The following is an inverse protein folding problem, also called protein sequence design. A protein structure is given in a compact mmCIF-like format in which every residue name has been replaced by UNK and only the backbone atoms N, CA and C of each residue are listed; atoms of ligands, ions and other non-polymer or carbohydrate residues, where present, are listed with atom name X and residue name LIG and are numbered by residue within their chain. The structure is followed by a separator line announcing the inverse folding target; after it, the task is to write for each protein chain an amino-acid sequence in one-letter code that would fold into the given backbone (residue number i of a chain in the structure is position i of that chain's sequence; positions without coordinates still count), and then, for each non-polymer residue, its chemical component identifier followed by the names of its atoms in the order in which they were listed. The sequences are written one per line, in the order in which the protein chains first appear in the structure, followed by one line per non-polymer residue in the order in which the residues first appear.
data_IF_352112845049
#
_entry.id   IF_352112845049
#
_cell.length_a   1.000
_cell.length_b   1.000
_cell.length_c   1.000
_cell.angle_alpha   90.00
_cell.angle_beta   90.00
_cell.angle_gamma   90.00
#
_symmetry.space_group_name_H-M   'P 1'
#
loop_
_entity.id
_entity.type
_entity.pdbx_description
1 polymer ?
#
# COMPACT_ATOMS: atom_id res chain seq x y z
N UNK A 1 -28.86 11.95 11.26
CA UNK A 1 -28.00 10.71 12.21
C UNK A 1 -26.62 10.46 11.00
N UNK A 2 -25.79 10.04 11.97
CA UNK A 2 -23.73 9.91 11.32
C UNK A 2 -24.91 8.48 10.35
N UNK A 3 -24.39 7.97 9.03
CA UNK A 3 -24.76 6.30 8.78
C UNK A 3 -23.42 5.48 9.39
N UNK A 4 -24.22 4.58 9.78
CA UNK A 4 -23.20 3.55 10.21
C UNK A 4 -22.34 2.54 9.04
N UNK A 5 -20.77 2.73 9.43
CA UNK A 5 -19.97 1.95 8.44
C UNK A 5 -19.12 0.86 9.36
N UNK A 6 -19.64 -0.74 8.49
CA UNK A 6 -18.52 -1.40 9.12
C UNK A 6 -17.86 -1.72 7.90
N UNK A 7 -16.36 -1.69 8.51
CA UNK A 7 -14.74 -2.18 7.71
C UNK A 7 -15.20 -3.39 7.93
N UNK A 8 -15.09 -4.48 7.58
CA UNK A 8 -14.12 -5.53 7.09
C UNK A 8 -13.57 -5.83 6.60
N UNK A 9 -12.15 -6.15 7.39
CA UNK A 9 -10.76 -6.24 6.68
C UNK A 9 -10.40 -7.32 7.81
N UNK A 10 -8.90 -7.81 7.19
CA UNK A 10 -8.22 -8.97 7.71
C UNK A 10 -7.44 -8.79 8.95
N UNK A 11 -6.85 -7.64 8.72
CA UNK A 11 -6.27 -6.82 9.77
C UNK A 11 -6.28 -5.59 10.46
N UNK A 12 -6.18 -5.28 11.50
CA UNK A 12 -6.33 -4.17 11.95
C UNK A 12 -5.35 -3.34 12.95
N UNK A 13 -5.35 -2.33 13.37
CA UNK A 13 -3.90 -1.41 14.03
C UNK A 13 -4.09 -2.50 15.55
N UNK A 14 -3.13 -2.74 16.21
CA UNK A 14 -1.70 -1.99 15.79
C UNK A 14 -1.02 -2.89 14.80
N UNK A 15 -1.74 -4.05 13.88
CA UNK A 15 -0.59 -4.75 12.78
C UNK A 15 -0.44 -3.41 11.70
N UNK A 16 0.64 -3.66 11.45
CA UNK A 16 1.31 -2.66 10.40
C UNK A 16 1.42 -3.44 9.05
N UNK A 17 0.94 -2.64 7.74
CA UNK A 17 0.96 -2.77 6.42
C UNK A 17 -0.26 -2.48 5.50
N UNK A 18 0.29 -2.21 4.50
CA UNK A 18 -0.82 -1.40 3.37
C UNK A 18 -1.98 -1.41 3.83
N UNK A 19 -2.32 -2.00 3.80
CA UNK A 19 -3.93 -2.67 3.84
C UNK A 19 -4.40 -1.75 5.27
N UNK A 20 -4.05 -2.18 6.40
CA UNK A 20 -3.83 -1.73 7.87
C UNK A 20 -4.11 -0.52 7.84
N UNK A 21 -2.93 0.18 7.53
CA UNK A 21 -2.81 1.54 7.41
C UNK A 21 -3.88 2.61 6.46
N UNK A 22 -3.97 1.96 5.61
CA UNK A 22 -5.37 2.42 4.36
C UNK A 22 -7.15 2.51 5.40
N UNK A 23 -6.86 1.32 5.97
CA UNK A 23 -8.23 1.03 6.83
C UNK A 23 -8.50 2.22 8.02
N UNK A 24 -6.69 2.17 8.82
CA UNK A 24 -6.94 2.85 9.98
C UNK A 24 -7.07 4.18 9.49
N UNK A 25 -6.36 4.98 8.48
CA UNK A 25 -6.88 6.38 8.29
C UNK A 25 -7.99 6.43 7.65
N UNK A 26 -9.01 5.90 6.86
CA UNK A 26 -9.98 5.75 6.33
C UNK A 26 -11.07 5.64 7.81
N UNK A 27 -10.84 4.69 9.20
CA UNK A 27 -11.72 5.11 9.57
C UNK A 27 -11.53 6.49 11.00
N UNK A 28 -10.29 6.81 10.93
CA UNK A 28 -10.30 7.74 11.46
C UNK A 28 -10.42 9.05 11.34
N UNK A 29 -10.50 8.90 9.95
CA UNK A 29 -10.75 10.64 8.78
C UNK A 29 -12.03 10.89 8.69
N UNK A 30 -12.66 8.91 8.18
CA UNK A 30 -14.32 9.58 7.79
C UNK A 30 -15.32 9.67 9.10
N UNK A 31 -15.41 11.26 9.65
CA UNK A 31 -15.89 11.78 11.00
C UNK A 31 -17.68 11.80 10.63
N UNK A 32 -17.88 12.18 9.33
CA UNK A 32 -19.48 11.83 8.91
C UNK A 32 -19.97 10.72 9.10
N UNK A 33 -19.36 9.52 9.01
CA UNK A 33 -19.77 8.12 9.99
C UNK A 33 -19.48 7.42 11.25
N UNK A 34 -20.44 6.82 11.87
CA UNK A 34 -19.64 5.77 12.60
C UNK A 34 -19.23 4.33 12.33
N UNK A 35 -18.38 4.88 12.32
CA UNK A 35 -17.22 3.40 12.12
C UNK A 35 -16.99 2.37 12.97
N UNK A 36 -17.33 1.31 12.36
CA UNK A 36 -16.88 -0.02 13.13
C UNK A 36 -16.07 -0.51 12.14
N UNK A 37 -15.11 -1.54 12.70
CA UNK A 37 -14.44 -2.60 12.45
C UNK A 37 -14.61 -3.81 12.85
N UNK A 38 -14.31 -5.38 11.78
CA UNK A 38 -14.47 -6.45 12.08
C UNK A 38 -12.98 -6.98 11.64
N UNK A 39 -12.29 -7.75 11.98
CA UNK A 39 -11.53 -7.90 11.74
C UNK A 39 -10.74 -9.44 12.55
N UNK A 40 -9.53 -10.55 11.73
CA UNK A 40 -8.96 -11.52 12.63
C UNK A 40 -7.96 -10.91 13.85
N UNK A 41 -8.14 -11.48 14.82
CA UNK A 41 -7.28 -11.09 15.83
C UNK A 41 -6.18 -12.18 15.57
N UNK A 42 -4.99 -11.44 16.40
CA UNK A 42 -3.68 -12.53 16.17
C UNK A 42 -3.26 -12.92 17.43
N UNK A 43 -3.60 -12.97 18.60
CA UNK A 43 -3.42 -13.51 19.73
C UNK A 43 -4.18 -15.18 19.87
N UNK A 44 -5.40 -14.83 18.97
CA UNK A 44 -6.13 -16.30 19.03
C UNK A 44 -6.89 -16.20 19.96
N UNK A 45 -7.35 -15.36 20.33
CA UNK A 45 -8.80 -14.79 21.43
C UNK A 45 -9.66 -13.94 20.37
N UNK A 46 -11.18 -14.48 20.63
CA UNK A 46 -11.85 -13.35 19.94
C UNK A 46 -12.24 -12.33 21.26
N UNK A 47 -12.11 -11.43 21.22
CA UNK A 47 -12.65 -10.50 21.67
C UNK A 47 -13.25 -8.96 21.11
N UNK A 48 -14.01 -7.73 21.75
CA UNK A 48 -14.09 -6.51 21.21
C UNK A 48 -13.25 -5.69 21.94
N UNK A 49 -12.17 -4.68 21.27
CA UNK A 49 -11.46 -3.75 21.12
C UNK A 49 -11.91 -2.67 21.37
N UNK A 50 -11.38 -1.33 21.79
CA UNK A 50 -11.40 0.02 21.56
C UNK A 50 -10.23 0.73 20.96
N UNK A 51 -10.24 0.59 19.98
CA UNK A 51 -8.90 1.92 19.26
C UNK A 51 -9.13 3.36 19.05
N UNK A 52 -8.50 4.36 19.66
CA UNK A 52 -9.02 5.41 19.13
C UNK A 52 -10.89 5.81 18.61
N UNK A 53 -11.22 5.26 20.07
CA UNK A 53 -12.50 5.33 20.20
C UNK A 53 -13.84 4.67 19.49
N UNK A 54 -12.85 4.19 18.35
CA UNK A 54 -13.45 3.29 17.78
C UNK A 54 -13.82 1.79 18.30
N UNK A 55 -14.76 1.00 17.85
CA UNK A 55 -15.19 -0.18 18.77
C UNK A 55 -14.22 -1.17 17.76
N UNK A 56 -13.95 -2.65 17.45
CA UNK A 56 -13.37 -3.14 16.66
C UNK A 56 -13.56 -4.90 17.24
N UNK A 57 -14.02 -5.72 16.56
CA UNK A 57 -14.28 -6.76 16.75
C UNK A 57 -13.50 -7.75 15.85
N UNK A 58 -12.90 -8.61 17.48
CA UNK A 58 -11.64 -8.89 16.91
C UNK A 58 -11.87 -10.52 16.49
N UNK A 59 -11.80 -11.42 16.26
CA UNK A 59 -12.29 -12.88 16.13
C UNK A 59 -10.84 -14.06 15.61
N UNK A 60 -10.85 -14.63 16.82
CA UNK A 60 -9.91 -15.88 16.67
C UNK A 60 -9.96 -16.43 15.41
N UNK A 61 -8.57 -16.73 14.79
CA UNK A 61 -8.44 -17.97 13.05
C UNK A 61 -8.55 -19.19 13.78
N UNK A 62 -9.29 -20.15 13.58
CA UNK A 62 -8.99 -21.47 13.85
C UNK A 62 -8.10 -22.10 13.16
N UNK A 63 -7.54 -21.47 11.88
CA UNK A 63 -6.53 -22.05 10.96
C UNK A 63 -5.82 -21.09 10.09
N UNK A 64 -4.69 -21.13 9.75
CA UNK A 64 -4.53 -20.41 8.09
C UNK A 64 -3.76 -21.25 7.63
N UNK A 65 -3.86 -20.74 6.11
CA UNK A 65 -4.03 -21.27 4.43
C UNK A 65 -3.65 -20.27 3.66
N UNK A 66 -2.56 -20.25 3.70
CA UNK A 66 -1.29 -19.30 2.27
C UNK A 66 -1.78 -17.88 3.08
N UNK A 67 -1.52 -17.62 3.71
CA UNK A 67 -1.23 -16.84 4.27
C UNK A 67 -3.32 -15.84 4.48
N UNK A 68 -4.32 -16.85 4.31
CA UNK A 68 -5.85 -16.32 4.59
C UNK A 68 -5.64 -17.06 6.06
N UNK A 69 -6.42 -16.35 6.54
CA UNK A 69 -6.64 -16.43 8.24
C UNK A 69 -8.32 -17.16 7.66
N UNK A 70 -8.50 -18.25 8.80
CA UNK A 70 -10.12 -19.03 8.41
C UNK A 70 -10.08 -19.25 10.02
N UNK A 71 -11.46 -18.81 10.39
CA UNK A 71 -12.35 -18.65 11.21
C UNK A 71 -13.67 -19.75 11.37
N UNK A 72 -14.09 -20.66 11.56
CA UNK A 72 -15.67 -21.34 11.71
C UNK A 72 -16.17 -20.74 12.22
N UNK A 73 -15.84 -19.89 13.75
CA UNK A 73 -16.86 -19.33 14.18
C UNK A 73 -17.26 -18.08 13.43
N UNK A 74 -16.63 -17.62 12.44
CA UNK A 74 -16.94 -16.03 11.94
C UNK A 74 -18.15 -16.03 11.41
N UNK A 75 -18.97 -16.95 11.00
CA UNK A 75 -20.40 -16.90 10.34
C UNK A 75 -20.82 -16.32 11.55
N UNK A 76 -21.29 -16.87 12.65
CA UNK A 76 -21.54 -16.58 14.18
C UNK A 76 -21.71 -15.40 14.59
N UNK A 77 -20.26 -14.88 14.57
CA UNK A 77 -20.01 -13.41 15.25
C UNK A 77 -20.13 -12.37 13.87
N UNK A 78 -19.90 -12.81 13.04
CA UNK A 78 -20.49 -11.65 11.85
C UNK A 78 -22.04 -11.53 12.24
N UNK A 79 -22.51 -12.32 11.75
CA UNK A 79 -24.15 -12.06 12.03
C UNK A 79 -24.38 -11.52 13.63
N UNK A 80 -24.03 -11.92 14.71
CA UNK A 80 -24.41 -11.02 15.77
C UNK A 80 -23.81 -9.35 15.78
N UNK A 81 -22.68 -9.36 15.26
CA UNK A 81 -22.25 -7.86 14.61
C UNK A 81 -23.57 -6.80 14.21
N UNK A 82 -23.77 -7.48 13.05
CA UNK A 82 -24.56 -6.72 11.82
C UNK A 82 -26.07 -6.95 12.49
N UNK A 83 -26.67 -7.62 13.14
CA UNK A 83 -27.93 -7.58 14.20
C UNK A 83 -27.97 -6.82 15.32
N UNK A 84 -26.52 -6.35 16.23
CA UNK A 84 -26.35 -5.49 16.66
C UNK A 84 -25.98 -3.64 16.22
N UNK A 85 -25.24 -3.91 15.49
CA UNK A 85 -24.50 -2.43 14.55
C UNK A 85 -25.96 -2.08 13.67
N UNK A 86 -26.29 -3.00 12.94
CA UNK A 86 -27.32 -2.94 11.81
C UNK A 86 -26.46 -1.37 10.99
N UNK A 87 -25.63 -2.01 10.45
CA UNK A 87 -25.01 -1.28 9.31
C UNK A 87 -25.54 -0.55 8.54
N UNK A 88 -25.24 0.93 8.08
CA UNK A 88 -25.88 1.23 6.70
C UNK A 88 -25.15 0.96 5.26
N UNK A 89 -23.49 0.50 5.61
CA UNK A 89 -22.58 0.23 4.64
C UNK A 89 -22.15 -0.74 5.21
N UNK A 90 -21.87 -2.23 4.38
CA UNK A 90 -20.70 -2.98 4.71
C UNK A 90 -19.35 -2.28 3.81
N UNK A 91 -18.18 -1.95 3.81
CA UNK A 91 -16.76 -1.76 3.14
C UNK A 91 -16.09 -3.18 3.22
N UNK A 92 -16.00 -3.55 2.29
CA UNK A 92 -15.25 -5.56 2.05
C UNK A 92 -13.72 -4.93 1.70
N UNK A 93 -12.76 -5.11 2.64
CA UNK A 93 -11.56 -4.88 1.97
C UNK A 93 -10.73 -5.63 1.36
N UNK A 94 -10.70 -5.86 0.50
CA UNK A 94 -10.29 -7.07 -0.66
C UNK A 94 -8.68 -6.92 -0.94
N UNK A 95 -7.93 -7.92 -0.61
CA UNK A 95 -8.33 -9.33 -0.55
C UNK A 95 -8.37 -10.00 -0.03
N UNK A 96 -10.12 -10.50 0.76
CA UNK A 96 -10.25 -11.30 1.78
C UNK A 96 -10.90 -12.87 1.31
N UNK A 97 -10.95 -14.01 0.41
CA UNK A 97 -11.62 -14.92 -0.05
C UNK A 97 -12.24 -15.25 0.74
N UNK A 98 -11.76 -15.68 2.17
CA UNK A 98 -12.73 -16.22 2.78
C UNK A 98 -13.71 -15.91 3.43
N UNK A 99 -14.02 -14.23 3.67
CA UNK A 99 -15.07 -13.59 3.90
C UNK A 99 -16.15 -13.18 2.54
N UNK A 100 -15.51 -13.50 1.72
CA UNK A 100 -16.83 -13.20 0.35
C UNK A 100 -17.87 -13.92 0.23
N UNK A 101 -18.03 -15.41 0.79
CA UNK A 101 -19.34 -16.30 0.87
C UNK A 101 -20.22 -15.29 1.85
N UNK A 102 -19.07 -15.64 2.96
CA UNK A 102 -19.89 -15.13 4.72
C UNK A 102 -20.64 -13.82 4.35
N UNK A 103 -19.98 -12.97 3.60
CA UNK A 103 -20.39 -11.20 3.51
C UNK A 103 -21.87 -11.14 2.85
N UNK A 104 -21.85 -11.55 1.63
CA UNK A 104 -22.65 -11.93 0.41
C UNK A 104 -24.20 -12.56 1.07
N UNK A 105 -23.67 -13.62 2.16
CA UNK A 105 -25.07 -14.29 3.01
C UNK A 105 -25.44 -13.61 4.16
N UNK A 106 -24.58 -12.71 4.58
CA UNK A 106 -25.04 -12.38 5.88
C UNK A 106 -25.74 -10.95 5.41
N UNK A 107 -25.31 -10.60 4.43
CA UNK A 107 -25.55 -8.94 3.84
C UNK A 107 -27.20 -8.58 4.28
N UNK A 108 -27.17 -7.67 5.36
CA UNK A 108 -28.97 -7.65 5.98
C UNK A 108 -29.39 -6.49 4.36
N UNK A 109 -30.39 -6.89 3.87
CA UNK A 109 -31.08 -6.21 2.53
C UNK A 109 -30.90 -4.37 2.39
N UNK A 110 -31.47 -4.00 3.39
CA UNK A 110 -31.05 -2.63 3.49
C UNK A 110 -29.83 -2.06 3.38
N UNK A 111 -28.77 -2.96 3.53
CA UNK A 111 -27.71 -2.70 4.05
C UNK A 111 -26.60 -2.16 2.35
N UNK A 112 -25.98 -1.41 1.93
CA UNK A 112 -24.94 -1.52 1.05
C UNK A 112 -23.65 -1.76 0.96
N UNK A 113 -23.43 -2.73 0.16
CA UNK A 113 -22.12 -3.31 0.03
C UNK A 113 -21.52 -2.61 -0.97
N UNK A 114 -19.95 -2.25 -0.20
CA UNK A 114 -18.68 -1.33 -0.78
C UNK A 114 -17.37 -2.42 -0.75
N UNK A 115 -16.85 -2.69 -1.99
CA UNK A 115 -15.72 -3.42 -1.98
C UNK A 115 -14.29 -2.77 -2.32
N UNK A 116 -13.74 -2.25 -1.48
CA UNK A 116 -12.76 -1.71 -1.36
C UNK A 116 -11.30 -2.48 -1.90
N UNK A 117 -10.92 -2.45 -3.52
CA UNK A 117 -10.12 -3.43 -4.11
C UNK A 117 -8.80 -3.11 -4.00
N UNK A 118 -7.70 -3.23 -3.07
CA UNK A 118 -6.52 -3.07 -2.54
C UNK A 118 -5.39 -3.88 -3.69
N UNK A 119 -6.17 -4.86 -4.15
CA UNK A 119 -4.98 -5.97 -4.96
C UNK A 119 -6.13 -7.05 -5.24
N UNK A 120 -5.57 -7.47 -6.38
CA UNK A 120 -5.38 -8.85 -7.38
C UNK A 120 -4.60 -9.66 -6.23
N UNK A 121 -5.54 -11.21 -6.39
CA UNK A 121 -5.02 -12.37 -5.71
C UNK A 121 -3.84 -13.13 -6.87
N UNK A 122 -2.66 -13.15 -6.70
CA UNK A 122 -1.86 -13.72 -7.60
C UNK A 122 -1.07 -14.83 -7.40
N UNK A 123 -0.51 -15.32 -8.20
CA UNK A 123 0.32 -16.54 -7.98
C UNK A 123 0.13 -17.79 -7.40
N UNK A 124 -1.77 -17.91 -6.66
CA UNK A 124 -1.93 -19.29 -6.08
C UNK A 124 -2.74 -20.32 -6.95
N UNK A 125 -1.83 -20.03 -8.38
CA UNK A 125 -2.28 -21.49 -9.19
C UNK A 125 -3.89 -21.60 -9.21
N UNK A 126 -3.61 -23.29 -8.89
CA UNK A 126 -5.26 -24.06 -8.85
C UNK A 126 -5.78 -23.44 -7.45
N UNK A 127 -5.42 -22.95 -6.73
CA UNK A 127 -6.07 -22.50 -5.51
C UNK A 127 -6.73 -21.47 -6.02
N UNK A 128 -6.52 -20.36 -6.84
CA UNK A 128 -7.14 -19.41 -7.52
C UNK A 128 -8.47 -19.83 -7.99
N UNK A 129 -8.72 -20.94 -8.71
CA UNK A 129 -9.92 -21.64 -9.09
C UNK A 129 -10.98 -21.62 -7.89
N UNK A 130 -10.26 -21.98 -6.44
CA UNK A 130 -11.79 -22.32 -5.38
C UNK A 130 -11.96 -21.14 -4.68
N UNK A 131 -11.44 -19.92 -5.30
CA UNK A 131 -11.73 -18.73 -4.97
C UNK A 131 -12.62 -17.96 -6.01
N UNK A 132 -12.24 -18.25 -7.40
CA UNK A 132 -12.79 -17.69 -7.94
C UNK A 132 -14.19 -17.15 -8.55
N UNK A 133 -15.11 -18.12 -8.17
CA UNK A 133 -16.80 -18.17 -8.15
C UNK A 133 -16.92 -17.02 -6.92
N UNK A 134 -16.05 -17.51 -5.76
CA UNK A 134 -16.89 -16.51 -4.54
C UNK A 134 -16.44 -14.68 -5.13
N UNK A 135 -15.37 -14.80 -5.24
CA UNK A 135 -14.80 -13.52 -6.21
C UNK A 135 -15.42 -12.67 -6.56
N UNK A 136 -15.89 -13.30 -8.12
CA UNK A 136 -17.12 -13.02 -9.30
C UNK A 136 -18.32 -12.82 -8.34
N UNK A 137 -18.44 -13.61 -7.38
CA UNK A 137 -19.73 -13.20 -6.90
C UNK A 137 -19.96 -12.16 -6.08
N UNK A 138 -19.13 -11.93 -5.15
CA UNK A 138 -19.03 -10.69 -3.96
C UNK A 138 -18.63 -9.16 -5.19
N UNK A 139 -18.25 -9.51 -6.55
CA UNK A 139 -18.32 -8.74 -7.08
C UNK A 139 -19.62 -8.35 -7.77
N UNK A 140 -20.18 -9.21 -8.25
CA UNK A 140 -21.81 -8.72 -8.72
C UNK A 140 -22.52 -8.05 -7.47
N UNK A 141 -22.82 -8.92 -6.55
CA UNK A 141 -23.22 -7.88 -5.73
C UNK A 141 -22.87 -6.73 -5.10
N UNK A 142 -21.67 -6.16 -5.47
CA UNK A 142 -21.61 -4.65 -4.63
C UNK A 142 -22.30 -4.10 -5.72
N UNK A 143 -22.92 -3.15 -4.53
CA UNK A 143 -23.11 -1.65 -4.76
C UNK A 143 -22.49 -0.72 -5.60
N UNK A 144 -20.82 -0.83 -4.91
CA UNK A 144 -19.81 -0.07 -5.34
C UNK A 144 -18.77 -1.03 -5.20
N UNK A 145 -17.88 -1.01 -6.48
CA UNK A 145 -16.24 -1.35 -6.23
C UNK A 145 -15.71 -0.19 -6.60
N UNK A 146 -14.43 -0.20 -5.39
CA UNK A 146 -13.69 1.13 -5.39
C UNK A 146 -12.25 0.34 -5.37
N UNK A 147 -11.49 1.19 -6.73
CA UNK A 147 -10.05 0.90 -6.84
C UNK A 147 -9.04 2.15 -6.46
N UNK A 148 -7.90 1.66 -6.35
CA UNK A 148 -6.87 2.67 -5.91
C UNK A 148 -6.46 3.45 -6.99
N UNK A 149 -6.53 3.19 -8.23
CA UNK A 149 -6.00 3.70 -9.46
C UNK A 149 -7.22 3.34 -10.52
N UNK A 150 -6.79 4.12 -11.76
CA UNK A 150 -7.58 4.38 -12.78
C UNK A 150 -6.87 2.77 -13.28
N UNK A 151 -5.64 2.77 -13.38
CA UNK A 151 -4.76 1.76 -14.09
C UNK A 151 -5.33 0.50 -13.79
N UNK A 152 -5.77 0.12 -12.62
CA UNK A 152 -5.91 -1.11 -11.89
C UNK A 152 -7.25 -1.79 -12.88
N UNK A 153 -8.15 -0.76 -13.48
CA UNK A 153 -9.16 -0.95 -14.12
C UNK A 153 -8.75 -1.75 -15.37
N UNK A 154 -7.94 -2.59 -15.64
CA UNK A 154 -6.93 -3.13 -16.64
C UNK A 154 -7.61 -4.95 -16.90
N UNK A 155 -7.84 -5.24 -18.34
CA UNK A 155 -8.61 -6.08 -18.59
C UNK A 155 -7.54 -8.03 -17.73
N UNK A 156 -7.28 -7.39 -16.99
CA UNK A 156 -6.29 -8.83 -16.46
C UNK A 156 -6.84 -8.36 -15.03
N UNK A 157 -7.57 -7.79 -14.65
CA UNK A 157 -7.84 -7.58 -13.09
C UNK A 157 -9.33 -8.24 -13.17
N UNK A 158 -9.90 -8.60 -12.60
CA UNK A 158 -10.83 -9.51 -12.19
C UNK A 158 -12.19 -8.20 -12.13
N UNK A 159 -11.93 -7.43 -11.49
CA UNK A 159 -12.83 -6.31 -11.14
C UNK A 159 -12.87 -5.63 -12.48
N UNK A 160 -12.26 -6.02 -13.57
CA UNK A 160 -12.78 -5.28 -14.77
C UNK A 160 -14.21 -5.34 -15.93
N UNK A 161 -14.10 -6.95 -15.19
CA UNK A 161 -15.75 -7.68 -15.78
C UNK A 161 -17.28 -6.29 -15.00
N UNK A 162 -16.61 -5.65 -13.68
CA UNK A 162 -17.46 -4.76 -13.56
C UNK A 162 -16.84 -3.24 -13.24
N UNK A 163 -16.71 -2.97 -14.47
CA UNK A 163 -15.89 -1.59 -14.45
C UNK A 163 -17.47 -0.74 -14.52
N UNK A 164 -18.01 -0.60 -14.81
CA UNK A 164 -19.26 0.25 -14.72
C UNK A 164 -19.99 0.80 -13.27
N UNK A 165 -19.06 -0.37 -12.13
CA UNK A 165 -19.60 -0.38 -10.86
C UNK A 165 -18.34 0.59 -10.19
N UNK A 166 -17.25 0.80 -11.05
CA UNK A 166 -15.75 1.21 -10.53
C UNK A 166 -16.02 2.55 -10.38
N UNK A 167 -15.84 3.20 -9.23
CA UNK A 167 -15.17 4.69 -8.44
C UNK A 167 -13.60 4.40 -8.25
N UNK A 168 -12.67 4.85 -8.56
CA UNK A 168 -11.67 5.30 -8.28
C UNK A 168 -11.52 6.03 -6.66
N UNK A 169 -11.02 5.74 -5.85
CA UNK A 169 -10.26 6.55 -4.46
C UNK A 169 -8.76 6.08 -4.65
N UNK A 170 -8.09 7.14 -4.79
CA UNK A 170 -6.38 7.08 -4.29
C UNK A 170 -6.64 6.66 -2.71
N UNK A 171 -5.43 5.78 -2.83
CA UNK A 171 -4.77 5.55 -1.45
C UNK A 171 -3.80 6.65 -1.07
N UNK A 172 -3.63 7.41 0.01
CA UNK A 172 -3.46 8.15 0.62
C UNK A 172 -2.52 7.56 1.87
N UNK A 173 -1.44 8.70 1.96
CA UNK A 173 0.24 8.41 2.99
C UNK A 173 -0.33 9.35 4.04
N UNK A 174 -0.01 9.49 4.70
CA UNK A 174 -0.17 10.08 6.01
C UNK A 174 1.24 11.56 5.72
N UNK A 175 1.00 12.18 5.68
CA UNK A 175 1.81 13.12 5.44
C UNK A 175 1.97 13.72 6.63
N UNK A 176 1.27 14.20 8.02
CA UNK A 176 1.61 14.57 9.05
C UNK A 176 3.07 13.75 10.09
N UNK A 177 3.00 12.90 9.46
CA UNK A 177 4.26 11.84 9.42
C UNK A 177 5.62 11.99 9.13
N UNK A 178 5.64 12.73 8.05
CA UNK A 178 6.60 12.83 7.39
C UNK A 178 7.08 14.28 6.96
N UNK A 179 6.19 15.41 8.28
CA UNK A 179 6.55 16.57 8.33
C UNK A 179 7.96 16.87 9.56
N UNK A 180 9.10 17.46 9.03
CA UNK A 180 10.36 17.37 9.93
C UNK A 180 9.96 18.03 11.20
N UNK A 181 10.28 17.41 11.82
CA UNK A 181 10.45 17.56 13.83
C UNK A 181 11.37 18.95 14.19
N UNK A 182 11.51 19.06 14.99
CA UNK A 182 12.53 19.47 15.86
C UNK A 182 14.08 18.18 15.90
N UNK A 183 15.26 18.34 16.00
CA UNK A 183 16.43 17.82 15.82
C UNK A 183 16.39 16.77 14.44
N UNK A 184 15.37 16.80 13.26
CA UNK A 184 15.32 16.24 12.58
C UNK A 184 16.62 16.69 11.23
N UNK A 185 16.73 17.80 11.04
CA UNK A 185 17.66 18.45 10.65
C UNK A 185 18.89 17.76 11.16
N UNK A 186 19.31 17.88 11.67
CA UNK A 186 21.20 17.36 12.32
C UNK A 186 20.85 15.72 11.85
N UNK A 187 19.71 14.69 12.24
CA UNK A 187 19.69 13.57 11.89
C UNK A 187 20.25 13.35 10.67
N UNK A 188 19.52 13.90 9.99
CA UNK A 188 19.43 14.19 8.27
C UNK A 188 20.56 14.70 7.71
N UNK A 189 21.69 15.26 8.62
CA UNK A 189 23.33 15.30 8.43
C UNK A 189 23.75 14.63 8.68
N UNK A 190 23.88 14.07 9.61
CA UNK A 190 24.29 12.81 10.38
C UNK A 190 24.04 11.29 9.57
N UNK A 191 22.74 11.34 8.90
CA UNK A 191 22.60 10.12 8.08
C UNK A 191 23.68 10.60 6.45
N UNK A 192 23.48 11.82 6.18
CA UNK A 192 24.23 12.41 4.78
C UNK A 192 25.91 11.95 5.10
N UNK A 193 26.47 12.52 6.17
CA UNK A 193 28.06 12.53 6.54
C UNK A 193 28.14 10.88 6.91
N UNK A 194 27.51 10.06 7.13
CA UNK A 194 27.73 8.74 7.52
C UNK A 194 27.70 7.76 6.38
N UNK A 195 27.59 8.67 5.08
CA UNK A 195 27.69 7.82 4.08
C UNK A 195 28.51 8.94 3.39
N UNK A 196 29.28 9.72 3.47
CA UNK A 196 30.56 10.45 2.99
C UNK A 196 29.72 11.89 1.96
N UNK A 197 28.25 12.23 2.36
CA UNK A 197 27.90 13.16 1.70
C UNK A 197 27.73 12.35 0.11
N UNK A 198 27.54 11.18 -0.16
CA UNK A 198 27.42 10.83 -1.37
C UNK A 198 25.73 10.78 -1.80
N UNK A 199 25.80 10.72 -3.16
CA UNK A 199 23.98 10.25 -3.37
C UNK A 199 23.35 9.63 -2.37
N UNK A 200 22.28 9.41 -2.17
CA UNK A 200 21.21 7.98 -2.02
C UNK A 200 20.70 7.65 -2.62
N UNK A 201 20.13 6.50 -3.02
CA UNK A 201 19.29 5.59 -3.39
C UNK A 201 18.70 5.22 -2.43
N UNK A 202 17.62 5.29 -2.03
CA UNK A 202 16.77 4.92 -0.65
C UNK A 202 15.76 4.17 -1.43
N UNK A 203 15.59 2.70 -0.51
CA UNK A 203 14.32 1.37 -0.91
C UNK A 203 13.64 1.64 0.24
N UNK A 204 12.70 1.06 0.45
CA UNK A 204 12.04 0.89 1.45
C UNK A 204 10.46 -0.07 1.41
N UNK A 205 10.52 -0.82 2.25
CA UNK A 205 9.43 -1.74 1.79
C UNK A 205 9.95 -2.97 2.64
N UNK A 206 8.46 -4.39 3.13
CA UNK A 206 8.92 -5.41 3.20
C UNK A 206 9.80 -6.20 1.66
N UNK A 207 10.86 -7.15 1.96
CA UNK A 207 11.69 -7.79 1.41
C UNK A 207 10.83 -8.99 0.73
N UNK A 208 10.10 -8.97 -0.01
CA UNK A 208 9.41 -10.14 -0.66
C UNK A 208 9.30 -9.83 -2.37
N UNK A 209 9.32 -11.00 -2.89
CA UNK A 209 9.62 -11.18 -4.50
C UNK A 209 9.29 -10.20 -5.45
N UNK A 210 7.64 -9.79 -5.12
CA UNK A 210 7.17 -8.95 -5.96
C UNK A 210 7.64 -7.52 -5.47
N UNK A 211 8.59 -6.93 -5.11
CA UNK A 211 8.95 -5.96 -4.57
C UNK A 211 10.24 -6.05 -5.65
N UNK A 212 10.78 -6.77 -5.93
CA UNK A 212 12.04 -6.82 -7.30
C UNK A 212 13.33 -5.99 -6.79
N UNK A 213 13.57 -6.53 -5.62
CA UNK A 213 15.09 -6.14 -4.94
C UNK A 213 16.28 -6.63 -5.45
N UNK A 214 16.16 -7.71 -5.68
CA UNK A 214 16.63 -8.49 -6.60
C UNK A 214 17.39 -7.70 -7.65
N UNK A 215 16.38 -6.87 -8.63
CA UNK A 215 16.68 -5.60 -9.29
C UNK A 215 17.61 -4.68 -9.02
N UNK A 216 17.41 -4.13 -7.94
CA UNK A 216 18.09 -3.22 -7.28
C UNK A 216 19.53 -3.18 -7.24
N UNK A 217 19.32 -4.06 -6.75
CA UNK A 217 21.12 -5.14 -6.33
C UNK A 217 21.63 -5.66 -7.07
N UNK A 218 21.03 -6.08 -8.44
CA UNK A 218 21.90 -6.11 -9.59
C UNK A 218 21.91 -5.05 -10.28
N UNK A 219 21.33 -3.63 -10.68
CA UNK A 219 21.43 -2.43 -10.84
C UNK A 219 22.71 -1.62 -10.69
N UNK A 220 22.94 -2.04 -9.03
CA UNK A 220 24.12 -1.68 -8.25
C UNK A 220 25.66 -1.36 -9.50
N UNK A 221 25.83 -2.71 -9.87
CA UNK A 221 27.00 -3.13 -11.23
C UNK A 221 27.05 -2.30 -11.77
N UNK A 222 25.74 -1.79 -12.46
CA UNK A 222 25.83 -0.82 -13.55
C UNK A 222 25.83 0.60 -13.71
N UNK A 223 25.31 0.91 -12.02
CA UNK A 223 25.62 2.77 -11.91
C UNK A 223 26.93 3.55 -11.42
N UNK A 224 27.45 4.22 -12.48
CA UNK A 224 28.21 4.82 -12.96
C UNK A 224 28.43 6.15 -11.57
N UNK A 225 27.44 6.60 -11.17
CA UNK A 225 27.49 7.74 -10.49
C UNK A 225 27.78 7.39 -9.12
N UNK A 226 28.01 8.25 -8.49
CA UNK A 226 28.82 8.05 -6.67
C UNK A 226 27.78 8.06 -5.89
N UNK A 227 27.06 7.16 -6.03
CA UNK A 227 26.10 6.69 -4.81
C UNK A 227 25.88 5.72 -4.01
N UNK A 228 25.37 5.78 -2.71
CA UNK A 228 25.27 4.53 -2.07
C UNK A 228 23.47 4.09 -1.98
N UNK A 229 23.70 2.74 -2.18
CA UNK A 229 22.19 2.17 -1.86
C UNK A 229 21.26 2.05 -0.70
N UNK A 230 20.55 2.20 -0.29
CA UNK A 230 20.14 2.43 1.13
C UNK A 230 18.76 1.36 1.17
N UNK A 231 19.04 0.24 1.74
CA UNK A 231 17.71 -0.69 1.65
C UNK A 231 17.14 -1.13 3.14
N UNK A 232 16.02 -0.01 3.37
CA UNK A 232 15.22 -0.27 4.75
C UNK A 232 14.02 -1.77 4.65
N UNK A 233 13.72 -2.00 5.76
CA UNK A 233 12.76 -3.37 5.58
C UNK A 233 13.19 -4.06 6.02
N UNK A 234 12.37 -5.68 6.18
CA UNK A 234 13.02 -6.36 5.92
C UNK A 234 11.85 -7.57 5.96
N UNK A 235 12.56 -9.13 5.35
CA UNK A 235 11.34 -10.27 4.90
C UNK A 235 12.15 -11.44 4.48
N UNK A 236 11.36 -12.57 3.53
CA UNK A 236 11.82 -13.91 3.15
C UNK A 236 12.93 -13.35 2.53
N UNK A 237 12.96 -12.95 1.74
CA UNK A 237 14.16 -12.43 0.63
C UNK A 237 15.50 -11.38 1.42
N UNK A 238 15.43 -11.13 2.51
CA UNK A 238 16.87 -10.18 3.27
C UNK A 238 17.82 -11.08 3.02
N UNK A 239 18.15 -12.81 3.58
CA UNK A 239 19.20 -13.26 3.74
C UNK A 239 19.49 -13.79 2.47
N UNK A 240 18.39 -14.15 1.28
CA UNK A 240 18.80 -14.00 -0.35
C UNK A 240 19.74 -12.95 -1.23
N UNK A 241 19.15 -11.80 -0.79
CA UNK A 241 19.54 -10.46 -1.34
C UNK A 241 20.85 -9.89 -0.61
N UNK A 242 21.13 -10.53 0.85
CA UNK A 242 22.58 -10.06 1.50
C UNK A 242 23.29 -10.84 1.17
N UNK A 243 23.49 -11.81 0.14
CA UNK A 243 24.21 -13.06 -0.77
C UNK A 243 24.64 -13.00 -1.83
N UNK A 244 23.74 -11.73 -2.47
CA UNK A 244 23.97 -11.24 -3.75
C UNK A 244 24.53 -10.31 -4.42
N UNK A 245 25.29 -9.50 -3.06
CA UNK A 245 26.11 -8.54 -3.42
C UNK A 245 27.38 -8.16 -2.54
N UNK A 246 28.17 -8.32 -2.40
CA UNK A 246 29.49 -8.01 -1.67
C UNK A 246 29.66 -6.45 -1.99
N UNK A 247 29.71 -5.51 -2.45
CA UNK A 247 29.35 -4.22 -2.59
C UNK A 247 28.98 -3.72 -1.28
N UNK A 248 30.14 -2.53 -0.66
CA UNK A 248 30.03 -1.25 -0.06
C UNK A 248 29.29 -0.35 -0.16
N UNK A 249 28.69 -0.42 -1.08
CA UNK A 249 27.57 0.85 -1.82
C UNK A 249 26.33 0.34 -1.33
N UNK A 250 25.82 -0.94 -1.13
CA UNK A 250 24.62 -1.19 -0.58
C UNK A 250 24.94 -1.71 0.78
N UNK A 251 23.65 -0.72 1.37
CA UNK A 251 23.34 -0.95 2.93
C UNK A 251 22.25 -1.70 3.22
N UNK A 252 21.65 -2.13 4.39
CA UNK A 252 20.64 -3.00 4.63
C UNK A 252 20.74 -2.93 6.21
N UNK A 253 19.53 -1.55 6.34
CA UNK A 253 19.26 -0.93 7.32
C UNK A 253 18.56 -1.76 8.13
N UNK A 254 17.83 -2.85 7.96
CA UNK A 254 16.50 -3.24 8.90
C UNK A 254 15.42 -2.49 8.59
N UNK A 255 14.66 -2.92 9.88
CA UNK A 255 13.25 -1.95 9.66
C UNK A 255 13.46 -0.79 10.96
N UNK A 256 13.31 -0.20 9.82
CA UNK A 256 13.29 1.51 11.00
C UNK A 256 12.04 1.83 11.31
N UNK A 257 11.75 2.18 12.69
CA UNK A 257 11.09 2.90 13.49
C UNK A 257 10.65 4.25 12.33
N UNK A 258 9.22 4.88 12.77
CA UNK A 258 8.81 5.83 11.47
C UNK A 258 9.71 7.45 12.05
N UNK A 259 10.01 7.64 12.80
CA UNK A 259 10.57 8.85 13.28
C UNK A 259 12.00 8.61 12.46
N UNK A 260 13.07 7.57 12.22
CA UNK A 260 13.83 7.42 11.14
C UNK A 260 13.87 7.60 10.12
N UNK A 261 12.90 6.83 9.44
CA UNK A 261 12.01 6.59 8.37
C UNK A 261 12.08 8.01 7.70
N UNK A 262 11.14 8.43 8.52
CA UNK A 262 11.51 10.27 7.66
C UNK A 262 12.70 10.76 7.81
N UNK A 263 13.49 10.68 8.57
CA UNK A 263 14.60 11.35 8.24
C UNK A 263 15.51 11.17 6.72
N UNK A 264 15.29 9.07 6.38
CA UNK A 264 15.59 8.79 5.54
C UNK A 264 15.35 9.06 4.53
N UNK A 265 14.06 9.64 4.16
CA UNK A 265 13.10 10.12 3.18
C UNK A 265 13.85 11.56 2.86
N UNK A 266 13.65 12.37 3.95
CA UNK A 266 14.56 13.64 3.48
C UNK A 266 15.71 13.86 3.48
N UNK A 267 17.12 12.50 4.26
CA UNK A 267 18.20 12.42 2.98
C UNK A 267 18.55 11.63 2.15
N UNK A 268 17.23 10.79 1.72
CA UNK A 268 17.62 10.52 0.14
C UNK A 268 17.30 11.15 -1.07
N UNK A 269 18.07 10.92 -2.36
CA UNK A 269 18.33 11.87 -3.49
C UNK A 269 16.76 11.23 -4.43
N UNK A 270 17.16 9.87 -4.44
CA UNK A 270 16.46 8.80 -5.59
C UNK A 270 15.44 7.97 -4.39
N UNK A 271 14.32 7.42 -5.37
CA UNK A 271 13.97 6.47 -4.28
C UNK A 271 13.87 5.36 -5.69
N UNK A 272 14.43 3.73 -4.80
CA UNK A 272 14.52 2.91 -6.38
C UNK A 272 13.13 1.91 -6.06
N UNK A 273 12.48 2.34 -6.61
CA UNK A 273 10.88 1.40 -6.76
C UNK A 273 11.06 0.71 -7.52
N UNK A 274 11.25 -0.87 -7.02
CA UNK A 274 11.76 -2.35 -7.97
C UNK A 274 10.26 -2.49 -8.07
N UNK A 275 9.53 -2.67 -7.43
CA UNK A 275 8.56 -3.30 -7.29
C UNK A 275 8.24 -4.41 -9.04
N UNK A 276 8.14 -5.21 -9.58
CA UNK A 276 7.82 -5.82 -10.21
C UNK A 276 6.25 -5.91 -10.78
N UNK A 277 5.26 -6.34 -10.08
CA UNK A 277 4.47 -7.04 -10.38
C UNK A 277 2.64 -6.22 -10.24
N UNK A 278 1.77 -6.28 -10.78
CA UNK A 278 0.31 -5.26 -10.15
C UNK A 278 -0.36 -5.82 -8.93
N UNK A 279 0.68 -7.02 -7.99
CA UNK A 279 0.25 -7.09 -6.58
C UNK A 279 0.81 -5.49 -5.55
N UNK A 280 1.61 -4.60 -6.28
CA UNK A 280 1.91 -3.23 -5.86
C UNK A 280 0.47 -2.35 -6.59
N UNK A 281 -0.66 -1.99 -5.74
CA UNK A 281 -1.58 -1.68 -6.48
C UNK A 281 -1.24 -0.08 -6.83
N UNK A 282 -0.61 0.32 -5.81
CA UNK A 282 -0.66 1.74 -5.62
C UNK A 282 0.87 2.52 -5.29
N UNK A 283 1.53 2.10 -3.94
CA UNK A 283 2.70 2.51 -3.91
C UNK A 283 2.86 3.31 -3.04
N UNK A 284 1.99 3.25 -1.56
CA UNK A 284 2.31 4.33 -0.44
C UNK A 284 3.62 4.77 -0.37
N UNK A 285 4.59 3.65 0.20
CA UNK A 285 6.09 4.35 0.05
C UNK A 285 6.58 5.32 -1.00
N UNK A 286 6.06 4.67 -2.27
CA UNK A 286 6.25 5.79 -3.51
C UNK A 286 6.04 7.22 -3.36
N UNK A 287 4.61 7.68 -3.02
CA UNK A 287 3.87 8.23 -2.44
C UNK A 287 5.15 9.28 -1.46
N UNK A 288 5.32 8.63 -0.21
CA UNK A 288 5.66 9.55 1.11
C UNK A 288 7.10 10.07 0.63
N UNK A 289 7.94 8.98 -0.14
CA UNK A 289 8.88 9.31 -0.86
C UNK A 289 9.19 10.44 -2.10
N UNK A 290 7.89 10.93 -2.24
CA UNK A 290 7.45 11.58 -3.69
C UNK A 290 7.63 13.40 -2.62
N UNK A 291 6.82 13.28 -1.50
CA UNK A 291 6.14 14.25 -1.00
C UNK A 291 7.60 14.64 -0.19
N UNK A 292 8.70 13.75 0.52
CA UNK A 292 9.65 14.27 1.04
C UNK A 292 10.57 14.58 -0.27
N UNK A 293 10.56 14.88 -1.49
CA UNK A 293 10.99 15.01 -2.81
C UNK A 293 12.12 14.05 -2.94
N UNK A 294 11.93 12.70 -2.74
CA UNK A 294 13.41 12.00 -3.52
C UNK A 294 12.29 11.54 -5.05
N UNK A 295 13.14 11.67 -5.91
CA UNK A 295 13.13 11.36 -7.36
C UNK A 295 12.76 10.39 -7.45
N UNK A 296 11.80 9.31 -8.05
CA UNK A 296 11.38 7.84 -8.33
C UNK A 296 12.09 7.48 -9.55
N UNK A 297 12.36 6.53 -9.32
CA UNK A 297 13.12 5.38 -10.03
C UNK A 297 11.63 4.50 -10.29
N UNK A 298 11.10 3.28 -11.33
CA UNK A 298 10.33 2.70 -11.17
C UNK A 298 10.30 1.86 -12.43
N UNK A 299 9.38 0.14 -12.05
CA UNK A 299 9.17 -0.44 -13.48
C UNK A 299 8.16 0.00 -13.78
N UNK A 300 8.04 -0.09 -15.52
CA UNK A 300 6.60 -0.60 -16.04
C UNK A 300 5.82 -1.55 -15.82
N UNK A 301 4.98 -0.90 -15.02
CA UNK A 301 3.92 -2.52 -14.03
C UNK A 301 2.11 -2.06 -14.83
N UNK A 302 2.03 -3.17 -15.98
CA UNK A 302 0.19 -2.64 -17.12
C UNK A 302 -0.05 -3.23 -16.01
N UNK A 303 -1.27 -2.31 -15.39
CA UNK A 303 -2.34 -2.86 -14.55
C UNK A 303 -2.15 -2.40 -13.12
N UNK A 304 -1.01 -1.59 -12.57
CA UNK A 304 -0.24 -0.70 -11.36
C UNK A 304 -0.47 0.19 -11.24
N UNK A 305 -1.07 0.61 -10.41
CA UNK A 305 -1.01 2.49 -10.02
C UNK A 305 -0.44 3.18 -9.76
N UNK A 306 1.25 1.93 -10.13
CA UNK A 306 2.58 2.73 -9.40
C UNK A 306 3.06 3.80 -10.74
N UNK A 307 2.97 2.98 -11.73
CA UNK A 307 2.95 4.05 -13.41
C UNK A 307 1.92 5.19 -13.35
N UNK A 308 0.72 5.75 -12.67
CA UNK A 308 -0.18 6.34 -12.45
C UNK A 308 0.36 7.47 -10.63
N UNK A 309 0.97 6.83 -10.09
CA UNK A 309 1.20 7.47 -8.73
C UNK A 309 2.78 8.45 -9.34
N UNK A 310 3.46 7.77 -9.77
CA UNK A 310 4.65 8.32 -10.62
C UNK A 310 4.73 8.57 -12.28
N UNK A 311 4.81 9.60 -13.01
CA UNK A 311 4.46 9.60 -13.82
C UNK A 311 6.47 10.03 -15.04
N UNK A 312 5.73 9.16 -15.57
CA UNK A 312 7.51 8.81 -16.61
C UNK A 312 7.67 10.49 -17.13
N UNK A 313 8.82 10.86 -17.09
CA UNK A 313 9.85 12.12 -17.44
C UNK A 313 8.97 13.32 -16.82
N UNK A 314 7.80 13.01 -16.31
CA UNK A 314 7.22 14.45 -15.17
C UNK A 314 7.58 14.20 -13.90
N UNK A 315 7.34 13.53 -13.15
CA UNK A 315 7.44 13.28 -11.58
C UNK A 315 8.66 12.23 -11.18
N UNK A 316 9.40 11.44 -12.78
CA UNK A 316 10.54 10.27 -12.12
C UNK A 316 10.92 9.92 -13.32
N UNK A 317 11.59 8.59 -13.34
CA UNK A 317 12.13 7.71 -14.76
C UNK A 317 11.34 6.69 -14.40
N UNK A 318 10.59 6.00 -15.54
CA UNK A 318 10.23 4.70 -15.77
C UNK A 318 11.00 3.81 -16.75
N UNK A 319 11.46 2.64 -16.52
CA UNK A 319 12.05 1.67 -17.21
C UNK A 319 11.26 0.23 -17.53
N UNK A 320 11.86 -0.26 -18.63
CA UNK A 320 11.23 -1.88 -18.72
C UNK A 320 11.32 -2.63 -17.56
N UNK A 321 10.31 -3.34 -17.47
CA UNK A 321 9.73 -4.35 -16.52
C UNK A 321 11.47 -5.53 -16.54
N UNK A 322 11.89 -5.21 -15.07
CA UNK A 322 13.12 -6.17 -15.02
C UNK A 322 14.72 -6.15 -15.49
N UNK A 323 14.40 -4.91 -16.14
CA UNK A 323 15.89 -4.38 -16.92
C UNK A 323 16.78 -3.71 -16.05
N UNK A 324 17.61 -4.37 -15.31
CA UNK A 324 18.62 -3.42 -14.17
C UNK A 324 19.41 -3.05 -14.60
N UNK A 325 19.94 -2.65 -16.20
CA UNK A 325 20.99 -1.70 -17.21
C UNK A 325 20.18 -0.58 -17.17
N UNK A 326 18.81 -0.36 -17.73
CA UNK A 326 18.08 0.48 -17.85
C UNK A 326 17.58 0.84 -16.60
N UNK A 327 17.48 0.42 -15.53
CA UNK A 327 17.09 0.83 -14.29
C UNK A 327 18.70 1.76 -13.29
N UNK A 328 19.92 1.00 -13.91
CA UNK A 328 20.66 2.11 -13.39
C UNK A 328 21.36 3.06 -14.24
N UNK A 329 20.99 3.00 -15.49
CA UNK A 329 20.95 4.21 -16.78
C UNK A 329 20.27 5.39 -16.19
N UNK A 330 19.00 5.19 -15.95
CA UNK A 330 18.02 6.14 -15.06
C UNK A 330 18.09 6.69 -14.29
N UNK A 331 18.63 5.55 -13.21
CA UNK A 331 18.95 6.53 -11.61
C UNK A 331 20.81 7.23 -12.27
N UNK A 332 21.83 6.86 -13.29
CA UNK A 332 22.69 8.01 -13.47
C UNK A 332 22.17 9.45 -14.10
N UNK A 333 21.34 8.85 -15.26
CA UNK A 333 20.28 10.00 -15.32
C UNK A 333 19.89 11.45 -14.50
N UNK A 334 19.41 11.41 -13.44
CA UNK A 334 18.68 11.60 -13.05
C UNK A 334 19.68 12.46 -11.80
N UNK A 335 20.69 11.39 -11.27
CA UNK A 335 22.02 12.22 -10.33
C UNK A 335 22.75 13.11 -11.19
N UNK A 336 23.26 12.97 -12.54
CA UNK A 336 23.86 13.59 -13.59
C UNK A 336 23.17 15.13 -13.95
N UNK A 337 22.02 15.09 -13.74
CA UNK A 337 21.50 16.03 -13.99
C UNK A 337 20.52 16.97 -12.94
N UNK A 338 21.26 17.71 -12.03
CA UNK A 338 20.75 18.46 -11.17
C UNK A 338 19.21 19.56 -11.76
N UNK A 339 19.34 20.08 -12.34
CA UNK A 339 18.05 20.77 -13.34
C UNK A 339 16.75 19.99 -13.67
N UNK A 340 17.36 18.44 -14.16
CA UNK A 340 16.16 16.95 -14.13
C UNK A 340 16.02 16.63 -12.97
N UNK A 341 16.56 16.53 -12.20
CA UNK A 341 15.91 15.99 -10.59
C UNK A 341 15.33 17.16 -9.90
N UNK A 342 15.91 18.32 -9.73
CA UNK A 342 15.08 19.23 -9.30
C UNK A 342 13.55 20.02 -9.82
N UNK A 343 13.33 19.65 -10.94
CA UNK A 343 11.91 19.55 -11.56
C UNK A 343 11.61 18.63 -11.32
N UNK A 344 11.95 16.97 -11.34
CA UNK A 344 11.10 15.68 -10.86
C UNK A 344 11.06 15.70 -9.54
N UNK A 345 11.77 16.36 -8.47
CA UNK A 345 11.31 16.48 -7.27
C UNK A 345 10.18 17.35 -6.71
N UNK A 346 10.44 18.50 -7.31
CA UNK A 346 9.24 19.75 -7.28
C UNK A 346 7.84 18.86 -8.09
N UNK A 347 7.77 18.21 -9.15
CA UNK A 347 6.76 18.37 -9.61
C UNK A 347 5.97 16.66 -9.15
N UNK A 348 6.74 15.77 -8.78
CA UNK A 348 6.56 14.72 -7.68
C UNK A 348 6.55 14.81 -6.64
N UNK A 349 6.55 15.86 -5.45
CA UNK A 349 6.09 16.53 -4.63
C UNK A 349 4.72 17.08 -4.28
N UNK A 350 4.64 18.23 -5.52
CA UNK A 350 3.40 18.57 -5.90
C UNK A 350 2.05 17.70 -6.04
N UNK A 351 2.43 16.74 -7.12
CA UNK A 351 1.28 15.93 -7.49
C UNK A 351 0.86 15.38 -6.06
N UNK A 352 1.86 14.88 -5.06
CA UNK A 352 1.29 13.48 -4.44
C UNK A 352 1.06 14.26 -3.31
N UNK A 353 0.88 15.76 -2.93
CA UNK A 353 0.62 16.61 -1.98
C UNK A 353 -0.74 16.52 -2.86
N UNK A 354 -1.18 17.02 -3.89
CA UNK A 354 -2.40 17.29 -4.31
C UNK A 354 -3.62 16.26 -4.18
N UNK A 355 -2.74 14.97 -4.43
CA UNK A 355 -3.77 14.06 -4.53
C UNK A 355 -3.97 13.05 -3.93
N UNK A 356 -2.78 12.62 -3.24
CA UNK A 356 -2.31 11.73 -2.47
C UNK A 356 -2.17 11.56 -0.94
N UNK A 357 -2.40 12.75 -0.39
CA UNK A 357 -2.62 12.54 1.13
C UNK A 357 -3.74 11.69 1.61
N UNK A 358 -3.44 11.05 3.08
CA UNK A 358 -4.87 10.86 3.69
C UNK A 358 -5.94 11.75 3.58
N UNK A 359 -6.01 12.85 4.10
CA UNK A 359 -7.07 13.95 4.16
C UNK A 359 -7.70 13.80 2.63
N UNK A 360 -7.41 14.01 1.89
CA UNK A 360 -7.86 14.04 0.04
C UNK A 360 -8.28 12.02 0.21
N UNK A 361 -7.55 11.31 0.08
CA UNK A 361 -8.11 10.22 0.24
C UNK A 361 -9.66 9.83 1.18
N UNK A 362 -9.57 10.05 2.33
CA UNK A 362 -10.90 10.09 2.90
C UNK A 362 -11.60 11.05 2.66
N UNK A 363 -11.82 12.39 1.98
CA UNK A 363 -12.67 13.16 1.41
C UNK A 363 -13.21 12.57 -0.16
N UNK A 364 -12.16 11.79 -0.61
CA UNK A 364 -12.72 11.49 -2.35
C UNK A 364 -13.78 10.16 -1.62
N UNK A 365 -13.10 9.19 -0.58
CA UNK A 365 -14.09 8.06 -0.07
C UNK A 365 -15.40 8.55 0.76
N UNK A 366 -15.92 9.16 1.19
CA UNK A 366 -16.90 10.57 1.53
C UNK A 366 -17.80 10.65 0.36
N UNK A 367 -16.88 11.44 -0.12
CA UNK A 367 -17.63 11.60 -2.22
C UNK A 367 -18.50 10.51 -2.40
N UNK A 368 -17.70 9.17 -2.83
CA UNK A 368 -18.42 8.21 -3.13
C UNK A 368 -19.51 7.61 -2.54
N UNK A 369 -19.39 7.46 -1.38
CA UNK A 369 -20.08 6.50 0.05
C UNK A 369 -21.29 7.77 -0.14
N UNK A 370 -21.37 9.10 -0.31
CA UNK A 370 -22.55 10.07 0.19
C UNK A 370 -23.44 9.74 -1.42
N UNK A 371 -22.84 9.22 -2.33
CA UNK A 371 -24.05 8.86 -3.44
C UNK A 371 -24.57 7.58 -3.12
N UNK A 372 -24.40 6.97 -2.06
CA UNK A 372 -25.15 5.20 -2.04
C UNK A 372 -26.36 5.71 -1.18
#
# INVERSE_FOLDING_TARGET
MKKTLLHITKCYYPEEGGIETVTKYLVDGMESYNSYVVCFSHDGETYVDTVDGVRVYRIAPSLRISSQDIAFSYYGHLKRILDEIKPDIIMLHCPNPFLYPITVRLKPKNTKLVVLWHSDILGKGLLYHLVARSEDRILREADQIITTSPNYIHPSSPVYKYRDKIKVAPNGFIDTDLVLRPGDSERIEAIRSKYGNRKIVLFVGRHVPYKGLNYLVEAERYIKSDCVILIGGRGPETARLGKMTSSDRIKFLGKLPLSDLRCYYHAADLFGFTSCSKQEAFGIALAEAMYCGCVPVTFTIEGSGVNWVSLKGETGEEVPLGDAKAYAAAIDKVLGDEKLYERYSQAGKQRVTDMFTCERAVKEMETILDQL
#
